data_IF_206431373825
#
_entry.id   IF_206431373825
#
_cell.length_a   1.000
_cell.length_b   1.000
_cell.length_c   1.000
_cell.angle_alpha   90.00
_cell.angle_beta   90.00
_cell.angle_gamma   90.00
#
_symmetry.space_group_name_H-M   'P 1'
#
loop_
_entity.id
_entity.type
_entity.pdbx_description
1 polymer ?
#
# COMPACT_ATOMS: atom_id res chain seq x y z
N UNK A 1 -4.77 27.61 -51.09
CA UNK A 1 -6.38 26.52 -51.03
C UNK A 1 -5.25 24.73 -51.78
N UNK A 2 -5.26 24.34 -50.02
CA UNK A 2 -4.70 22.97 -50.27
C UNK A 2 -5.33 22.21 -49.79
N UNK A 3 -6.01 21.22 -49.90
CA UNK A 3 -7.25 20.28 -49.17
C UNK A 3 -6.80 19.86 -47.87
N UNK A 4 -8.13 19.99 -47.40
CA UNK A 4 -8.53 19.66 -45.79
C UNK A 4 -8.54 17.93 -46.64
N UNK A 5 -7.48 17.11 -45.83
CA UNK A 5 -7.45 15.56 -46.06
C UNK A 5 -8.45 15.64 -44.73
N UNK A 6 -9.59 15.09 -44.99
CA UNK A 6 -10.74 14.36 -44.25
C UNK A 6 -10.24 13.48 -43.31
N UNK A 7 -10.34 13.46 -42.13
CA UNK A 7 -10.20 12.53 -40.75
C UNK A 7 -10.93 11.18 -41.03
N UNK A 8 -11.73 10.91 -41.68
CA UNK A 8 -12.66 10.66 -42.01
C UNK A 8 -12.33 9.00 -42.45
N UNK A 9 -11.10 8.79 -42.99
CA UNK A 9 -10.73 7.61 -43.36
C UNK A 9 -9.21 6.46 -42.77
N UNK A 10 -9.02 7.07 -41.75
CA UNK A 10 -7.68 6.79 -40.87
C UNK A 10 -8.76 5.84 -39.54
N UNK A 11 -10.20 5.41 -40.14
CA UNK A 11 -10.87 4.43 -38.95
C UNK A 11 -10.65 2.83 -39.48
N UNK A 12 -10.32 2.62 -40.80
CA UNK A 12 -10.57 0.71 -41.12
C UNK A 12 -9.24 0.56 -41.08
N UNK A 13 -8.95 -0.76 -40.93
CA UNK A 13 -7.37 -1.47 -40.32
C UNK A 13 -7.54 -1.87 -38.83
N UNK A 14 -8.17 -1.97 -38.05
CA UNK A 14 -8.47 -2.60 -36.90
C UNK A 14 -8.60 -4.24 -37.33
N UNK A 15 -8.12 -5.58 -36.76
CA UNK A 15 -8.55 -6.49 -37.37
C UNK A 15 -9.86 -6.99 -36.51
N UNK A 16 -10.80 -7.70 -37.09
CA UNK A 16 -12.03 -7.77 -36.69
C UNK A 16 -11.72 -9.03 -35.60
N UNK A 17 -11.11 -9.07 -34.76
CA UNK A 17 -10.85 -10.64 -34.33
C UNK A 17 -12.02 -10.42 -33.12
N UNK A 18 -12.65 -11.51 -33.07
CA UNK A 18 -13.65 -11.74 -32.33
C UNK A 18 -13.30 -12.27 -30.56
N UNK A 19 -12.55 -11.11 -30.16
CA UNK A 19 -12.96 -10.56 -28.71
C UNK A 19 -13.73 -10.19 -28.06
N UNK A 20 -14.77 -11.63 -27.43
CA UNK A 20 -15.53 -10.78 -26.57
C UNK A 20 -14.77 -9.69 -25.25
N UNK A 21 -15.21 -9.00 -25.54
CA UNK A 21 -14.40 -8.04 -24.25
C UNK A 21 -15.17 -8.55 -23.08
N UNK A 22 -14.16 -8.69 -22.26
CA UNK A 22 -14.41 -9.12 -20.24
C UNK A 22 -14.89 -8.13 -20.30
N UNK A 23 -16.20 -7.99 -19.58
CA UNK A 23 -16.92 -7.07 -18.42
C UNK A 23 -16.36 -6.84 -17.33
N UNK A 24 -16.11 -6.03 -15.99
CA UNK A 24 -15.19 -5.64 -15.33
C UNK A 24 -15.27 -6.83 -14.57
N UNK A 25 -16.61 -7.62 -14.63
CA UNK A 25 -16.14 -9.12 -13.19
C UNK A 25 -15.13 -9.81 -13.95
N UNK A 26 -15.00 -10.55 -15.34
CA UNK A 26 -14.57 -11.31 -16.00
C UNK A 26 -12.86 -10.64 -15.78
N UNK A 27 -12.81 -9.06 -15.84
CA UNK A 27 -11.62 -9.12 -16.36
C UNK A 27 -10.91 -8.56 -14.41
N UNK A 28 -11.69 -8.31 -13.62
CA UNK A 28 -11.22 -8.99 -12.01
C UNK A 28 -10.92 -10.12 -11.98
N UNK A 29 -11.64 -11.23 -12.26
CA UNK A 29 -10.97 -12.73 -12.48
C UNK A 29 -9.36 -12.67 -13.09
N UNK A 30 -9.17 -12.14 -14.77
CA UNK A 30 -8.13 -12.04 -15.37
C UNK A 30 -6.59 -11.51 -14.05
N UNK A 31 -6.70 -10.11 -14.08
CA UNK A 31 -6.06 -9.68 -13.04
C UNK A 31 -5.89 -10.51 -12.02
N UNK A 32 -6.48 -11.07 -11.52
CA UNK A 32 -6.57 -11.69 -9.84
C UNK A 32 -5.65 -13.63 -10.14
N UNK A 33 -6.13 -14.02 -11.92
CA UNK A 33 -4.98 -15.02 -12.46
C UNK A 33 -3.27 -14.10 -12.48
N UNK A 34 -3.53 -13.36 -13.26
CA UNK A 34 -1.92 -12.55 -13.72
C UNK A 34 -1.31 -12.74 -12.04
N UNK A 35 -2.08 -11.80 -11.04
CA UNK A 35 -1.43 -11.49 -9.53
C UNK A 35 -0.91 -12.90 -9.46
N UNK A 36 -1.95 -14.16 -9.41
CA UNK A 36 -1.39 -15.27 -8.90
C UNK A 36 -0.22 -15.62 -9.61
N UNK A 37 -0.15 -15.62 -10.89
CA UNK A 37 1.40 -15.45 -12.00
C UNK A 37 2.36 -15.31 -10.99
N UNK A 38 1.94 -13.78 -10.76
CA UNK A 38 3.57 -12.85 -10.49
C UNK A 38 3.94 -13.48 -9.31
N UNK A 39 2.82 -13.28 -7.99
CA UNK A 39 2.93 -13.79 -6.45
C UNK A 39 2.73 -15.55 -5.95
N UNK A 40 3.63 -16.17 -7.21
CA UNK A 40 3.42 -17.73 -7.54
C UNK A 40 3.81 -18.45 -6.34
N UNK A 41 4.95 -18.01 -6.15
CA UNK A 41 5.96 -18.20 -4.75
C UNK A 41 5.12 -18.16 -3.27
N UNK A 42 5.15 -16.98 -3.94
CA UNK A 42 4.72 -16.28 -2.20
C UNK A 42 3.23 -17.11 -1.95
N UNK A 43 2.37 -17.49 -2.66
CA UNK A 43 1.38 -18.39 -2.63
C UNK A 43 1.72 -20.32 -2.50
N UNK A 44 2.36 -20.29 -2.88
CA UNK A 44 3.13 -21.44 -2.89
C UNK A 44 3.63 -22.04 -1.74
N UNK A 45 4.57 -20.91 -1.26
CA UNK A 45 5.30 -21.45 -0.07
C UNK A 45 5.57 -20.49 0.75
N UNK A 46 5.37 -21.23 2.14
CA UNK A 46 5.97 -20.19 3.11
C UNK A 46 7.35 -20.00 3.76
N UNK A 47 7.58 -18.78 3.56
CA UNK A 47 8.99 -18.35 3.97
C UNK A 47 8.88 -18.05 5.82
N UNK A 48 9.44 -19.13 6.43
CA UNK A 48 9.66 -19.04 7.71
C UNK A 48 10.47 -17.86 8.06
N UNK A 49 10.30 -16.81 8.84
CA UNK A 49 11.29 -16.15 9.30
C UNK A 49 10.78 -16.15 10.93
N UNK A 50 11.97 -15.07 11.57
CA UNK A 50 11.67 -14.86 13.15
C UNK A 50 10.58 -13.95 13.51
N UNK A 51 9.82 -12.99 12.27
CA UNK A 51 9.13 -12.79 12.83
C UNK A 51 7.94 -13.10 12.23
N UNK A 52 7.61 -13.92 11.51
CA UNK A 52 6.42 -14.85 10.80
C UNK A 52 6.07 -16.05 12.07
N UNK A 53 7.76 -16.27 12.94
CA UNK A 53 7.04 -17.29 14.51
C UNK A 53 6.92 -16.59 15.10
N UNK A 54 7.09 -14.99 15.48
CA UNK A 54 6.84 -14.57 16.59
C UNK A 54 5.25 -13.90 16.26
N UNK A 55 5.04 -13.48 15.22
CA UNK A 55 3.68 -13.22 14.78
C UNK A 55 2.86 -14.86 14.60
N UNK A 56 2.95 -15.63 14.58
CA UNK A 56 2.25 -16.52 14.46
C UNK A 56 2.21 -17.24 15.83
N UNK A 57 2.88 -16.77 17.04
CA UNK A 57 3.07 -17.22 18.40
C UNK A 57 2.43 -15.73 18.91
N UNK A 58 1.88 -14.74 18.72
CA UNK A 58 1.58 -13.68 19.27
C UNK A 58 -0.19 -13.53 19.69
N UNK A 59 -0.18 -14.03 20.90
CA UNK A 59 -1.70 -13.87 21.46
C UNK A 59 -2.33 -12.33 21.51
N UNK A 60 -1.15 -11.11 22.24
CA UNK A 60 -2.10 -10.07 21.75
C UNK A 60 -1.60 -9.15 20.65
N UNK A 61 -1.96 -8.18 19.96
CA UNK A 61 -2.27 -7.38 18.90
C UNK A 61 -1.67 -5.90 19.23
N UNK A 62 -1.12 -5.77 20.47
CA UNK A 62 -1.34 -4.41 21.25
C UNK A 62 0.00 -3.51 21.42
N UNK A 63 0.89 -4.40 20.38
CA UNK A 63 2.28 -3.80 19.76
C UNK A 63 2.34 -3.12 18.60
N UNK A 64 0.63 -3.40 17.99
CA UNK A 64 0.36 -2.24 16.99
C UNK A 64 0.25 -0.85 17.08
N UNK A 65 -0.78 -1.05 18.47
CA UNK A 65 -0.96 0.24 18.98
C UNK A 65 -0.31 1.06 19.29
N UNK A 66 1.22 0.42 19.59
CA UNK A 66 2.53 1.26 20.68
C UNK A 66 3.29 1.74 19.20
N UNK A 67 3.20 1.11 18.33
CA UNK A 67 3.75 1.29 17.23
C UNK A 67 2.88 2.76 16.74
N UNK A 68 1.71 2.88 17.00
CA UNK A 68 0.83 3.75 16.29
C UNK A 68 0.27 3.44 15.07
N UNK A 69 0.20 2.20 14.86
CA UNK A 69 -0.37 1.20 13.88
C UNK A 69 -1.86 0.67 14.29
N UNK A 70 -3.08 1.42 14.56
CA UNK A 70 -4.09 1.20 15.60
C UNK A 70 -5.20 0.46 14.04
N UNK A 71 -4.69 0.66 12.70
CA UNK A 71 -5.66 -0.55 11.97
C UNK A 71 -5.32 -1.60 12.09
N UNK A 72 -4.07 -1.64 11.89
CA UNK A 72 -3.38 -2.87 12.45
C UNK A 72 -3.77 -3.87 13.16
N UNK A 73 -3.68 -3.04 14.36
CA UNK A 73 -4.71 -4.18 15.49
C UNK A 73 -5.93 -4.45 15.24
N UNK A 74 -6.50 -3.47 14.63
CA UNK A 74 -8.02 -3.99 14.32
C UNK A 74 -7.97 -5.11 13.73
N UNK A 75 -7.24 -4.94 12.44
CA UNK A 75 -7.28 -5.93 11.48
C UNK A 75 -6.99 -7.24 11.79
N UNK A 76 -5.56 -7.73 12.66
CA UNK A 76 -5.34 -8.72 13.26
C UNK A 76 -6.60 -9.04 14.44
N UNK A 77 -7.31 -8.22 15.16
CA UNK A 77 -8.24 -8.40 16.28
C UNK A 77 -9.14 -9.17 15.45
N UNK A 78 -9.70 -8.49 14.57
CA UNK A 78 -11.24 -9.06 13.61
C UNK A 78 -11.18 -9.62 12.28
N UNK A 79 -9.89 -9.38 12.18
CA UNK A 79 -9.85 -10.25 10.99
C UNK A 79 -8.85 -11.42 10.22
N UNK A 80 -7.98 -10.42 10.33
CA UNK A 80 -6.19 -12.02 9.95
C UNK A 80 -6.13 -12.11 11.71
N UNK A 81 -6.66 -12.52 12.94
CA UNK A 81 -6.08 -13.19 14.00
C UNK A 81 -4.89 -13.90 13.54
N UNK A 82 -4.55 -14.57 12.93
CA UNK A 82 -3.68 -15.72 12.29
C UNK A 82 -2.62 -14.48 11.07
N UNK A 83 -1.90 -13.46 11.49
CA UNK A 83 -1.80 -12.71 10.02
C UNK A 83 -0.62 -13.73 9.50
N UNK A 84 -0.13 -14.79 10.07
CA UNK A 84 0.99 -15.57 9.48
C UNK A 84 0.30 -16.70 8.49
N UNK A 85 -1.09 -16.73 8.31
CA UNK A 85 -2.10 -17.85 7.58
C UNK A 85 -1.19 -17.93 6.41
N UNK A 86 -0.73 -19.32 5.91
CA UNK A 86 -0.47 -19.50 4.27
C UNK A 86 -1.38 -19.02 3.28
N UNK A 87 -1.57 -18.56 1.90
CA UNK A 87 -2.34 -18.20 1.16
C UNK A 87 -3.49 -16.96 1.71
N UNK A 88 -3.74 -17.18 2.50
CA UNK A 88 -4.58 -16.07 3.13
C UNK A 88 -4.40 -14.14 2.93
N UNK A 89 -2.83 -14.49 3.57
CA UNK A 89 -2.47 -12.74 3.42
C UNK A 89 -2.37 -12.71 2.04
N UNK A 90 -1.16 -13.09 1.50
CA UNK A 90 -1.18 -13.00 0.20
C UNK A 90 -2.56 -12.74 -1.08
N UNK A 91 -3.51 -13.91 -0.42
CA UNK A 91 -4.85 -13.37 -1.41
C UNK A 91 -5.29 -12.26 -1.20
N UNK A 92 -5.63 -11.83 0.17
CA UNK A 92 -6.02 -10.34 0.50
C UNK A 92 -5.08 -9.46 -0.32
N UNK A 93 -3.80 -9.20 -0.05
CA UNK A 93 -3.34 -8.90 -0.87
C UNK A 93 -3.44 -8.35 -2.23
N UNK A 94 -3.67 -9.71 -3.13
CA UNK A 94 -4.30 -10.06 -4.75
C UNK A 94 -5.05 -9.36 -4.52
N UNK A 95 -6.16 -9.67 -3.88
CA UNK A 95 -7.83 -9.06 -3.90
C UNK A 95 -7.31 -6.95 -3.91
N UNK A 96 -6.51 -6.67 -2.89
CA UNK A 96 -6.51 -5.46 -2.73
C UNK A 96 -6.00 -4.80 -3.62
N UNK A 97 -5.05 -5.42 -4.43
CA UNK A 97 -4.06 -5.03 -5.59
C UNK A 97 -5.77 -4.52 -6.46
N UNK A 98 -5.76 -5.96 -7.00
CA UNK A 98 -6.67 -6.07 -8.35
C UNK A 98 -8.07 -4.83 -7.72
N UNK A 99 -8.72 -4.79 -6.87
CA UNK A 99 -9.99 -3.94 -6.76
C UNK A 99 -9.08 -2.09 -6.44
N UNK A 100 -8.03 -1.78 -5.79
CA UNK A 100 -7.24 -0.57 -5.73
C UNK A 100 -7.24 -0.23 -8.03
N UNK A 101 -6.66 -1.18 -8.59
CA UNK A 101 -6.07 -1.14 -9.94
C UNK A 101 -7.86 -0.99 -10.35
N UNK A 102 -8.49 -1.75 -10.45
CA UNK A 102 -10.22 -1.60 -10.99
C UNK A 102 -10.21 0.10 -11.15
N UNK A 103 -10.64 0.51 -9.47
CA UNK A 103 -10.96 1.83 -9.29
C UNK A 103 -9.94 2.75 -9.75
N UNK A 104 -8.53 2.77 -9.61
CA UNK A 104 -7.56 3.81 -10.48
C UNK A 104 -8.07 3.89 -12.00
N UNK A 105 -8.18 2.58 -12.49
CA UNK A 105 -8.38 2.55 -14.23
C UNK A 105 -9.66 3.53 -14.32
N UNK A 106 -10.56 3.29 -13.29
CA UNK A 106 -12.03 3.74 -13.90
C UNK A 106 -12.15 5.49 -13.77
N UNK A 107 -11.35 6.12 -12.21
CA UNK A 107 -10.70 7.70 -11.97
C UNK A 107 -10.29 8.01 -13.49
N UNK A 108 -9.33 7.24 -14.28
CA UNK A 108 -8.22 7.63 -15.19
C UNK A 108 -9.33 7.69 -16.32
N UNK A 109 -9.94 6.68 -16.24
CA UNK A 109 -11.41 6.59 -17.55
C UNK A 109 -12.00 6.27 -17.44
N UNK A 110 -13.17 7.11 -16.76
CA UNK A 110 -14.58 7.07 -16.16
C UNK A 110 -15.22 6.05 -17.60
N UNK A 111 -14.96 6.74 -18.46
CA UNK A 111 -15.78 5.74 -19.91
C UNK A 111 -15.68 4.73 -19.93
N UNK A 112 -14.53 4.24 -19.73
CA UNK A 112 -14.13 2.94 -19.86
C UNK A 112 -15.17 1.52 -19.16
N UNK A 113 -15.36 1.12 -20.34
CA UNK A 113 -15.81 -0.51 -19.88
C UNK A 113 -15.76 -0.96 -19.86
N UNK A 114 -14.53 -2.02 -20.34
CA UNK A 114 -13.60 -2.45 -20.14
C UNK A 114 -12.32 -2.11 -20.39
N UNK A 115 -11.15 -3.54 -19.79
CA UNK A 115 -10.49 -3.29 -19.95
C UNK A 115 -9.21 -3.64 -21.25
N UNK A 116 -8.26 -2.48 -22.07
CA UNK A 116 -7.99 -3.12 -22.63
C UNK A 116 -6.19 -3.95 -22.85
N UNK A 117 -5.39 -4.35 -23.74
CA UNK A 117 -4.60 -5.29 -23.74
C UNK A 117 -3.55 -4.22 -22.55
N UNK A 118 -3.48 -3.27 -22.96
CA UNK A 118 -2.30 -2.08 -22.29
C UNK A 118 -2.61 -2.33 -20.73
N UNK A 119 -3.93 -2.25 -20.48
CA UNK A 119 -4.24 -2.43 -18.74
C UNK A 119 -4.10 -3.90 -18.45
N UNK A 120 -3.99 -4.71 -18.84
CA UNK A 120 -3.48 -5.87 -18.77
C UNK A 120 -2.08 -5.78 -18.15
N UNK A 121 -1.09 -5.42 -19.01
CA UNK A 121 0.36 -5.59 -18.91
C UNK A 121 0.76 -4.28 -17.74
N UNK A 122 -0.08 -3.26 -17.64
CA UNK A 122 0.45 -2.34 -16.55
C UNK A 122 0.07 -2.95 -15.25
N UNK A 123 -0.72 -3.81 -15.44
CA UNK A 123 -0.90 -4.52 -13.91
C UNK A 123 0.15 -5.59 -13.11
N UNK A 124 1.00 -5.81 -13.93
CA UNK A 124 1.99 -6.67 -13.08
C UNK A 124 2.73 -5.54 -12.67
N UNK A 125 3.15 -4.39 -13.11
CA UNK A 125 3.90 -3.47 -12.98
C UNK A 125 3.11 -2.97 -11.87
N UNK A 126 2.15 -2.44 -11.94
CA UNK A 126 1.60 -1.99 -10.72
C UNK A 126 1.72 -3.49 -9.46
N UNK A 127 0.84 -4.85 -9.80
CA UNK A 127 1.08 -5.17 -8.39
C UNK A 127 2.77 -5.95 -8.09
N UNK A 128 3.66 -5.26 -8.76
CA UNK A 128 5.02 -6.23 -9.09
C UNK A 128 5.85 -4.70 -8.60
N UNK A 129 5.11 -3.40 -8.10
CA UNK A 129 6.25 -2.45 -7.77
C UNK A 129 7.09 -2.86 -6.47
N UNK A 130 8.58 -2.46 -6.52
CA UNK A 130 9.59 -2.76 -5.73
C UNK A 130 8.99 -2.52 -4.20
N UNK A 131 8.31 -1.56 -3.72
CA UNK A 131 7.79 -1.58 -2.46
C UNK A 131 6.84 -2.55 -1.88
N UNK A 132 5.67 -3.28 -2.91
CA UNK A 132 5.14 -4.13 -2.56
C UNK A 132 6.27 -4.98 -2.54
N UNK A 133 7.38 -5.94 -3.37
CA UNK A 133 8.09 -7.25 -3.29
C UNK A 133 8.75 -6.92 -1.91
N UNK A 134 9.36 -5.18 -1.33
CA UNK A 134 9.69 -5.36 0.28
C UNK A 134 9.02 -5.67 0.78
N UNK A 135 7.81 -5.11 0.80
CA UNK A 135 6.60 -5.58 2.00
C UNK A 135 6.47 -7.36 1.86
N UNK A 136 6.15 -7.88 0.78
CA UNK A 136 5.99 -9.48 0.32
C UNK A 136 6.68 -10.05 1.62
N UNK A 137 8.16 -9.42 1.74
CA UNK A 137 9.00 -10.59 2.85
C UNK A 137 8.74 -10.14 4.03
N UNK A 138 7.24 -9.13 4.59
CA UNK A 138 7.07 -9.26 6.01
C UNK A 138 5.60 -9.92 5.47
N UNK A 139 5.82 -11.28 5.93
CA UNK A 139 4.18 -12.39 5.56
C UNK A 139 3.34 -11.72 6.46
N UNK A 140 3.54 -11.72 7.96
CA UNK A 140 2.56 -10.90 8.77
C UNK A 140 1.74 -9.30 8.47
N UNK A 141 2.44 -8.98 7.88
CA UNK A 141 1.88 -7.36 7.20
C UNK A 141 1.06 -7.67 5.97
N UNK A 142 1.42 -8.28 5.04
CA UNK A 142 0.81 -7.87 3.46
C UNK A 142 -0.21 -8.16 3.48
N UNK A 143 -1.26 -8.89 4.04
CA UNK A 143 -2.57 -9.01 3.97
C UNK A 143 -3.33 -7.57 4.75
N UNK A 144 -2.65 -6.96 5.42
CA UNK A 144 -3.23 -5.64 5.91
C UNK A 144 -3.06 -5.08 5.23
N UNK A 145 -1.44 -5.04 4.15
CA UNK A 145 -1.12 -3.64 3.35
C UNK A 145 -2.06 -4.02 1.97
N UNK A 146 -2.73 -5.04 1.92
CA UNK A 146 -3.89 -5.15 0.79
C UNK A 146 -5.20 -4.27 0.78
N UNK A 147 -5.48 -4.61 2.14
CA UNK A 147 -6.53 -3.61 2.52
C UNK A 147 -6.46 -1.95 2.75
N UNK A 148 -5.11 -1.85 3.16
CA UNK A 148 -4.69 -0.86 3.42
C UNK A 148 -4.62 0.10 1.69
N UNK A 149 -4.35 -0.54 0.68
CA UNK A 149 -4.08 -0.17 -0.57
C UNK A 149 -5.57 0.25 -0.87
N UNK A 150 -6.38 -0.72 -1.27
CA UNK A 150 -7.66 -0.68 -1.14
C UNK A 150 -8.48 0.52 -0.68
N UNK A 151 -8.22 0.40 1.29
CA UNK A 151 -8.90 1.41 1.64
C UNK A 151 -8.20 3.01 1.05
N UNK A 152 -6.60 3.02 0.86
CA UNK A 152 -6.30 4.55 0.17
C UNK A 152 -7.06 4.77 -1.19
N UNK A 153 -7.00 3.88 -1.80
CA UNK A 153 -7.52 4.22 -3.61
C UNK A 153 -8.97 4.51 -2.85
N UNK A 154 -9.79 3.58 -2.22
CA UNK A 154 -10.92 4.32 -2.19
C UNK A 154 -11.26 5.72 -1.36
N UNK A 155 -10.31 5.76 -0.80
CA UNK A 155 -10.43 7.28 -0.03
C UNK A 155 -10.27 8.16 -1.24
N UNK A 156 -9.45 7.72 -2.04
CA UNK A 156 -8.96 9.01 -3.45
C UNK A 156 -10.31 8.76 -4.44
N UNK A 157 -10.96 8.10 -4.82
CA UNK A 157 -11.81 7.21 -5.59
C UNK A 157 -13.27 8.44 -4.60
N UNK A 158 -13.21 7.99 -3.27
CA UNK A 158 -14.67 9.24 -3.13
C UNK A 158 -14.37 10.66 -3.08
N UNK A 159 -13.03 10.74 -2.80
CA UNK A 159 -12.59 12.58 -2.83
C UNK A 159 -12.84 13.04 -4.39
N UNK A 160 -11.91 11.96 -5.62
CA UNK A 160 -11.73 12.65 -6.67
C UNK A 160 -12.71 12.09 -8.06
N UNK A 161 -13.61 10.96 -7.41
CA UNK A 161 -14.66 10.68 -7.98
C UNK A 161 -15.91 11.25 -8.52
N UNK A 162 -16.30 12.22 -7.80
CA UNK A 162 -17.19 13.02 -7.46
C UNK A 162 -16.74 14.17 -7.70
N UNK A 163 -17.50 15.61 -8.97
CA UNK A 163 -17.21 17.01 -8.93
C UNK A 163 -17.33 17.87 -7.57
N UNK A 164 -18.60 17.17 -6.56
CA UNK A 164 -18.94 17.82 -5.54
C UNK A 164 -19.53 17.11 -4.87
N UNK A 165 -18.54 16.35 -3.96
CA UNK A 165 -18.71 15.63 -2.84
C UNK A 165 -19.72 15.44 -1.92
N UNK A 166 -20.72 14.77 -1.48
CA UNK A 166 -21.54 15.62 -0.01
C UNK A 166 -20.43 15.42 1.04
N UNK A 167 -20.78 15.80 1.70
CA UNK A 167 -20.72 16.05 3.45
C UNK A 167 -20.10 14.53 3.64
N UNK A 168 -21.29 13.68 3.83
CA UNK A 168 -20.90 11.82 4.24
C UNK A 168 -19.93 11.45 3.28
N UNK A 169 -19.93 11.68 2.05
CA UNK A 169 -19.09 11.11 1.33
C UNK A 169 -17.38 11.47 1.34
N UNK A 170 -17.19 12.79 1.40
CA UNK A 170 -16.10 13.69 2.10
C UNK A 170 -15.57 12.98 3.79
N UNK A 171 -16.55 12.60 4.50
CA UNK A 171 -15.96 12.16 5.60
C UNK A 171 -15.68 10.50 5.55
N UNK A 172 -16.43 9.81 4.79
CA UNK A 172 -15.91 8.47 4.62
C UNK A 172 -14.30 8.60 3.78
N UNK A 173 -14.04 9.39 2.92
CA UNK A 173 -13.10 9.36 2.25
C UNK A 173 -12.16 9.50 3.22
N UNK A 174 -12.22 10.54 4.05
CA UNK A 174 -11.39 11.03 5.30
C UNK A 174 -11.11 9.60 6.61
N UNK A 175 -12.29 9.06 6.31
CA UNK A 175 -11.83 7.82 7.79
C UNK A 175 -11.03 6.92 6.57
N UNK A 176 -11.22 6.28 5.69
CA UNK A 176 -10.74 5.43 4.82
C UNK A 176 -9.16 5.59 4.39
N UNK A 177 -8.76 7.14 4.33
CA UNK A 177 -7.52 7.40 4.48
C UNK A 177 -6.96 7.76 5.74
N UNK A 178 -7.24 7.59 6.62
CA UNK A 178 -6.51 7.83 8.21
C UNK A 178 -6.88 5.77 8.31
N UNK A 179 -7.58 5.42 8.12
CA UNK A 179 -7.52 3.67 8.27
C UNK A 179 -6.60 3.44 7.36
N UNK A 180 -6.03 3.46 6.37
CA UNK A 180 -5.35 3.41 5.45
C UNK A 180 -3.79 3.18 6.10
N UNK A 181 -3.41 4.87 6.35
CA UNK A 181 -2.37 5.14 7.11
C UNK A 181 -2.44 4.31 8.75
N UNK A 182 -3.34 4.33 9.18
CA UNK A 182 -3.40 3.78 10.85
C UNK A 182 -3.01 2.00 10.46
N UNK A 183 -3.26 1.33 9.23
CA UNK A 183 -2.89 -0.26 8.95
C UNK A 183 -1.02 0.36 8.63
N UNK A 184 -0.48 1.08 8.04
CA UNK A 184 0.82 1.78 7.57
C UNK A 184 0.67 2.83 6.98
N UNK A 185 1.89 3.71 7.84
CA UNK A 185 1.90 5.22 8.06
C UNK A 185 2.37 5.63 6.71
N UNK A 186 3.18 4.65 5.89
CA UNK A 186 3.17 5.19 4.46
C UNK A 186 2.52 5.94 3.57
N UNK A 187 1.32 5.30 3.91
CA UNK A 187 0.32 5.70 3.25
C UNK A 187 -0.34 6.68 3.26
N UNK A 188 0.41 7.79 4.06
CA UNK A 188 0.79 9.63 3.90
C UNK A 188 0.88 10.02 3.12
N UNK A 189 1.62 9.21 2.61
CA UNK A 189 2.39 9.68 0.93
C UNK A 189 1.96 8.72 -0.10
N UNK A 190 1.19 7.51 0.06
CA UNK A 190 0.32 6.82 -0.70
C UNK A 190 -0.89 7.93 -1.78
N UNK A 191 -1.39 8.30 -0.65
CA UNK A 191 -2.80 9.20 -0.77
C UNK A 191 -2.11 10.53 -2.18
N UNK A 192 -1.05 11.38 -1.53
CA UNK A 192 -0.82 12.29 -2.93
C UNK A 192 -0.19 11.74 -3.67
N UNK A 193 0.52 10.92 -3.76
CA UNK A 193 0.99 9.93 -5.25
C UNK A 193 0.09 9.71 -5.66
N UNK A 194 -1.21 8.67 -5.13
CA UNK A 194 -2.06 7.78 -6.16
C UNK A 194 -3.15 9.43 -6.50
N UNK A 195 -3.64 10.13 -6.14
CA UNK A 195 -4.81 11.45 -6.53
C UNK A 195 -3.35 12.52 -6.99
N UNK A 196 -2.47 12.84 -6.99
CA UNK A 196 -1.77 13.50 -8.05
C UNK A 196 -1.40 12.65 -9.24
N UNK A 197 -1.26 11.25 -9.23
CA UNK A 197 -1.02 10.62 -10.63
C UNK A 197 -2.21 10.58 -11.33
N UNK A 198 -3.75 10.55 -10.32
CA UNK A 198 -4.89 9.80 -11.36
C UNK A 198 -5.05 11.64 -11.50
N UNK A 199 -4.96 12.90 -10.99
CA UNK A 199 -5.12 14.21 -11.82
C UNK A 199 -4.07 14.53 -12.73
N UNK A 200 -2.83 13.97 -12.81
CA UNK A 200 -1.84 14.40 -13.90
C UNK A 200 -2.45 13.35 -15.12
N UNK A 201 -2.74 12.10 -14.80
CA UNK A 201 -3.22 11.26 -15.64
C UNK A 201 -4.56 11.79 -16.70
N UNK A 202 -5.18 12.14 -15.94
CA UNK A 202 -6.59 12.74 -16.49
C UNK A 202 -6.26 14.41 -17.32
N UNK A 203 -5.30 15.14 -16.47
CA UNK A 203 -4.75 16.02 -17.55
C UNK A 203 -4.10 16.04 -18.65
N UNK A 204 -3.28 15.21 -18.36
CA UNK A 204 -3.18 14.54 -20.18
C UNK A 204 -3.66 13.76 -20.99
N UNK A 205 -4.62 12.96 -20.66
CA UNK A 205 -5.74 12.46 -21.50
C UNK A 205 -6.49 13.33 -22.11
N UNK A 206 -7.16 14.69 -21.45
CA UNK A 206 -8.03 15.13 -21.50
C UNK A 206 -7.61 16.71 -22.59
N UNK A 207 -6.02 16.46 -22.35
CA UNK A 207 -5.97 17.93 -22.91
C UNK A 207 -6.36 19.36 -22.22
N UNK A 208 -6.31 18.75 -20.91
CA UNK A 208 -7.20 20.20 -19.86
C UNK A 208 -6.42 20.28 -18.69
N UNK A 209 -6.23 21.88 -18.47
CA UNK A 209 -5.80 22.54 -17.51
C UNK A 209 -5.98 21.14 -16.41
N UNK A 210 -4.86 21.28 -15.25
CA UNK A 210 -5.22 21.07 -14.04
C UNK A 210 -6.28 21.31 -12.98
N UNK A 211 -7.38 20.82 -12.80
CA UNK A 211 -8.41 21.14 -12.21
C UNK A 211 -7.72 21.70 -10.48
N UNK A 212 -8.16 23.00 -10.13
CA UNK A 212 -7.87 23.33 -8.84
C UNK A 212 -9.01 22.95 -8.06
N UNK A 213 -10.16 23.10 -8.13
CA UNK A 213 -10.77 22.06 -7.16
C UNK A 213 -10.12 20.40 -7.07
N UNK A 214 -9.82 19.75 -7.56
CA UNK A 214 -9.45 18.24 -7.40
C UNK A 214 -8.25 18.90 -6.44
N UNK A 215 -7.49 19.29 -6.55
CA UNK A 215 -6.20 19.53 -6.20
C UNK A 215 -6.53 20.13 -4.26
N UNK A 216 -7.48 20.69 -4.30
CA UNK A 216 -8.33 21.30 -3.18
C UNK A 216 -8.36 20.37 -2.14
N UNK A 217 -9.54 19.32 -3.05
CA UNK A 217 -10.11 17.76 -2.20
C UNK A 217 -8.91 16.99 -1.81
N UNK A 218 -7.89 16.50 -2.81
CA UNK A 218 -6.62 15.97 -2.58
C UNK A 218 -6.00 16.76 -1.07
N UNK A 219 -5.81 17.77 -1.05
CA UNK A 219 -5.36 18.60 0.03
C UNK A 219 -6.10 18.21 1.17
N UNK A 220 -7.55 18.14 1.32
CA UNK A 220 -8.50 18.63 2.17
C UNK A 220 -8.29 17.03 2.48
N UNK A 221 -8.03 16.12 1.96
CA UNK A 221 -7.90 14.45 2.57
C UNK A 221 -6.93 14.17 2.66
N UNK A 222 -5.58 14.79 2.19
CA UNK A 222 -4.72 14.60 3.31
C UNK A 222 -4.83 15.00 4.79
N UNK A 223 -5.11 16.11 4.68
CA UNK A 223 -5.11 17.26 6.04
C UNK A 223 -6.02 16.31 7.08
N UNK A 224 -7.17 15.98 6.62
CA UNK A 224 -8.36 15.89 7.15
C UNK A 224 -7.81 13.48 7.83
N UNK A 225 -7.48 13.09 6.67
CA UNK A 225 -6.67 11.75 6.98
C UNK A 225 -5.87 11.19 8.35
N UNK A 226 -4.71 12.77 7.96
CA UNK A 226 -3.72 12.59 8.96
C UNK A 226 -4.45 12.89 10.15
N UNK A 227 -5.24 14.01 10.58
CA UNK A 227 -6.19 14.50 11.33
C UNK A 227 -6.52 13.22 12.40
N UNK A 228 -7.58 12.87 11.87
CA UNK A 228 -8.45 11.28 11.76
C UNK A 228 -7.35 10.35 12.28
N UNK A 229 -6.34 10.14 11.83
CA UNK A 229 -5.69 8.98 11.95
C UNK A 229 -4.61 9.78 13.44
N UNK A 230 -4.14 10.48 13.58
CA UNK A 230 -3.80 11.09 15.07
C UNK A 230 -4.94 10.84 16.09
N UNK A 231 -5.79 11.70 15.66
CA UNK A 231 -7.05 11.37 16.64
C UNK A 231 -6.81 9.82 17.45
N UNK A 232 -7.51 9.11 15.96
CA UNK A 232 -7.25 7.75 16.41
C UNK A 232 -6.14 7.18 17.12
N UNK A 233 -5.04 7.39 16.86
CA UNK A 233 -3.56 6.89 17.63
C UNK A 233 -3.88 7.33 19.13
N UNK A 234 -4.73 8.64 19.28
CA UNK A 234 -4.24 8.91 20.76
C UNK A 234 -5.45 7.92 21.45
N UNK A 235 -6.51 8.20 21.07
CA UNK A 235 -7.53 7.40 21.35
C UNK A 235 -7.14 5.64 22.04
N UNK A 236 -6.55 5.40 20.56
CA UNK A 236 -6.14 3.82 21.04
C UNK A 236 -4.67 3.78 21.98
N UNK A 237 -4.12 4.42 22.21
CA UNK A 237 -2.75 4.60 23.00
C UNK A 237 -3.37 4.96 24.24
N UNK A 238 -4.35 5.59 24.55
CA UNK A 238 -5.31 6.24 26.01
C UNK A 238 -6.07 4.65 26.17
N UNK A 239 -6.45 3.87 25.92
CA UNK A 239 -7.42 2.79 26.39
C UNK A 239 -6.33 1.66 26.14
N UNK A 240 -5.66 0.99 25.41
CA UNK A 240 -4.64 0.70 25.38
C UNK A 240 -2.90 0.58 25.52
N UNK A 241 -2.74 0.36 26.95
CA UNK A 241 -1.69 0.63 27.60
C UNK A 241 -0.23 -0.18 26.70
N UNK A 242 0.55 -0.44 26.05
CA UNK A 242 1.48 -0.91 25.09
C UNK A 242 2.42 -0.76 25.01
N UNK A 243 3.38 -1.11 25.32
CA UNK A 243 4.81 -0.94 25.56
C UNK A 243 5.47 -1.66 24.47
N UNK A 244 6.24 -0.46 23.74
CA UNK A 244 7.17 -0.30 22.39
C UNK A 244 8.46 -1.24 22.48
N UNK A 245 8.65 -2.30 23.01
CA UNK A 245 9.81 -3.09 23.29
C UNK A 245 10.76 -2.94 21.94
N UNK A 246 10.38 -2.96 20.83
CA UNK A 246 11.34 -2.53 19.84
C UNK A 246 12.24 -1.40 19.79
N UNK A 247 10.98 -0.65 19.67
CA UNK A 247 11.53 0.76 20.02
C UNK A 247 12.05 1.38 21.06
N UNK A 248 11.82 0.98 21.73
CA UNK A 248 12.34 1.24 23.32
C UNK A 248 13.46 0.57 23.36
N UNK A 249 13.64 -0.54 22.68
CA UNK A 249 15.46 -1.50 22.46
C UNK A 249 16.25 -0.82 21.66
N UNK A 250 15.89 -0.03 20.09
CA UNK A 250 16.36 0.58 19.31
C UNK A 250 16.83 1.92 19.71
N UNK A 251 16.04 2.65 20.22
CA UNK A 251 16.39 4.00 21.24
C UNK A 251 16.81 4.49 22.19
N UNK A 252 17.90 3.55 22.55
CA UNK A 252 18.00 4.20 24.01
C UNK A 252 19.10 5.77 24.33
N UNK A 253 17.99 6.64 23.60
CA UNK A 253 18.92 7.88 23.32
C UNK A 253 19.45 8.32 24.68
N UNK A 254 18.56 8.35 26.01
CA UNK A 254 19.31 8.45 27.21
C UNK A 254 20.29 7.65 27.51
N UNK A 255 20.53 6.72 27.70
CA UNK A 255 22.20 5.73 26.91
C UNK A 255 23.22 6.26 26.64
N UNK A 256 22.75 6.48 25.29
CA UNK A 256 23.90 7.23 24.45
C UNK A 256 23.95 8.74 25.11
N UNK A 257 23.58 9.80 25.34
CA UNK A 257 23.81 10.83 26.22
C UNK A 257 24.58 10.03 27.45
N UNK A 258 24.10 9.24 28.11
CA UNK A 258 25.11 9.17 29.68
C UNK A 258 26.67 8.73 28.83
N UNK A 259 26.56 7.47 27.93
CA UNK A 259 27.61 6.92 27.49
C UNK A 259 28.49 7.10 26.11
N UNK A 260 28.62 8.43 25.50
CA UNK A 260 28.70 8.53 23.85
C UNK A 260 29.50 7.86 23.40
N UNK A 261 30.83 8.11 23.89
CA UNK A 261 32.48 7.43 24.06
C UNK A 261 32.15 6.16 23.69
N UNK A 262 31.42 5.57 24.76
CA UNK A 262 31.16 4.18 24.97
C UNK A 262 30.51 3.38 23.78
N UNK A 263 29.13 4.02 23.57
CA UNK A 263 28.56 3.78 21.97
C UNK A 263 29.01 3.88 21.03
N UNK A 264 29.60 4.94 20.70
CA UNK A 264 29.91 5.56 19.32
C UNK A 264 31.49 4.71 19.37
N UNK A 265 32.42 4.21 20.32
CA UNK A 265 33.29 3.33 20.08
C UNK A 265 32.96 1.70 19.76
N UNK A 266 31.94 1.20 20.17
CA UNK A 266 31.38 -0.20 20.12
C UNK A 266 30.58 -0.13 18.47
N UNK A 267 29.82 1.03 18.08
CA UNK A 267 29.47 1.15 16.77
C UNK A 267 30.41 1.30 16.06
N UNK A 268 31.76 1.76 16.12
CA UNK A 268 32.70 1.90 15.41
C UNK A 268 33.94 0.57 15.34
N UNK A 269 33.69 -0.21 16.31
CA UNK A 269 34.43 -1.38 16.52
C UNK A 269 33.23 -2.90 15.70
N UNK A 270 32.12 -2.57 15.93
CA UNK A 270 31.25 -3.18 14.98
C UNK A 270 30.75 -3.40 13.78
N UNK A 271 30.47 -1.75 13.22
CA UNK A 271 30.68 -1.24 12.06
C UNK A 271 32.29 -2.00 11.19
N UNK A 272 33.46 -1.81 11.90
CA UNK A 272 34.74 -2.29 11.43
C UNK A 272 34.93 -3.57 11.46
N UNK A 273 34.20 -4.57 12.05
CA UNK A 273 34.17 -6.09 12.84
C UNK A 273 33.25 -6.81 11.30
N UNK A 274 31.99 -5.90 10.78
CA UNK A 274 31.49 -6.33 9.96
C UNK A 274 32.51 -6.42 8.36
N UNK A 275 32.49 -5.08 8.23
CA UNK A 275 32.94 -4.31 6.82
C UNK A 275 34.53 -5.06 6.92
N UNK A 276 35.12 -5.40 7.95
CA UNK A 276 36.46 -5.80 7.88
C UNK A 276 36.75 -7.63 7.94
N UNK A 277 35.56 -8.59 7.72
CA UNK A 277 35.08 -9.56 7.68
C UNK A 277 35.99 -10.36 9.01
N UNK A 278 35.67 -9.35 10.16
CA UNK A 278 36.26 -10.40 11.59
C UNK A 278 35.31 -11.37 11.95
N UNK A 279 36.00 -12.56 11.60
CA UNK A 279 35.77 -13.87 12.01
C UNK A 279 34.93 -14.23 12.86
N UNK A 280 35.24 -13.45 14.61
CA UNK A 280 34.51 -12.96 16.17
C UNK A 280 33.19 -12.43 15.92
N UNK A 281 32.99 -11.44 14.68
CA UNK A 281 31.49 -10.54 14.29
C UNK A 281 30.72 -11.75 14.19
N UNK A 282 31.06 -12.54 12.97
CA UNK A 282 30.05 -13.39 12.40
C UNK A 282 30.16 -14.69 13.03
N UNK A 283 30.94 -15.48 13.37
CA UNK A 283 30.86 -16.39 14.71
C UNK A 283 29.75 -16.39 15.74
N UNK A 284 29.64 -14.89 15.91
CA UNK A 284 28.74 -15.04 17.25
C UNK A 284 27.02 -14.73 16.67
N UNK A 285 26.67 -14.69 15.30
CA UNK A 285 25.58 -14.43 15.11
C UNK A 285 25.12 -15.29 14.22
N UNK A 286 25.45 -16.29 13.91
CA UNK A 286 25.32 -18.15 13.07
C UNK A 286 25.01 -19.03 13.92
N UNK A 287 24.91 -18.67 15.78
CA UNK A 287 24.42 -20.04 16.75
C UNK A 287 23.92 -19.85 18.08
N UNK A 288 23.45 -18.44 18.01
CA UNK A 288 22.46 -17.96 19.32
C UNK A 288 21.37 -17.62 18.96
#
# INVERSE_FOLDING_TARGET
>A
MTKAATSVERRRLEPEGFAVQPNFRTSAIYLLLIFCGIYFFELSSFPLSTDEELAALRTDPSVWVAQGRWGAYLLEMFLLQQPTMPFVAPALFGLGCVASYLIVIKLVRPDAEFLTANDYFLFPIFCAFPTWFFLSEFYSNIGSIGVALAACTLSVWLTLGHRRPATPVVFGAIVCGAFAISIYQSFILGIPVMGAGIILARTWRNNEPINRQDLVLLVTLIIGASIAYAAGNFVFKFFIPAQNAYFDGILQIGEFFANPVVIIGRTLDTVGGVYGFNQRTYQGMLWA
#
